data_IF_333362980203
#
_entry.id   IF_333362980203
#
_cell.length_a   1.000
_cell.length_b   1.000
_cell.length_c   1.000
_cell.angle_alpha   90.00
_cell.angle_beta   90.00
_cell.angle_gamma   90.00
#
_symmetry.space_group_name_H-M   'P 1'
#
loop_
_entity.id
_entity.type
_entity.pdbx_description
1 polymer ?
#
# COMPACT_ATOMS: atom_id res chain seq x y z
N UNK A 1 20.49 1.23 -20.66
CA UNK A 1 20.39 2.84 -20.95
C UNK A 1 19.11 2.46 -21.11
N UNK A 2 17.14 3.30 -20.73
CA UNK A 2 16.56 3.58 -21.13
C UNK A 2 16.15 4.57 -21.66
N UNK A 3 15.69 4.47 -22.58
CA UNK A 3 15.66 5.90 -23.74
C UNK A 3 13.97 6.10 -23.71
N UNK A 4 13.71 7.19 -22.58
CA UNK A 4 12.38 7.68 -22.93
C UNK A 4 12.38 8.60 -24.19
N UNK A 5 11.25 7.71 -24.87
CA UNK A 5 10.61 8.78 -25.99
C UNK A 5 9.40 8.01 -26.27
N UNK A 6 8.94 8.79 -27.42
CA UNK A 6 7.28 8.63 -27.66
C UNK A 6 7.26 6.98 -28.51
N UNK A 7 8.16 6.73 -28.85
CA UNK A 7 8.22 4.86 -29.52
C UNK A 7 8.86 3.85 -28.35
N UNK A 8 9.28 4.01 -27.11
CA UNK A 8 9.40 3.07 -26.24
C UNK A 8 8.09 2.38 -25.33
N UNK A 9 8.42 1.43 -24.91
CA UNK A 9 7.36 1.27 -24.60
C UNK A 9 7.33 0.36 -22.77
N UNK A 10 7.02 0.60 -21.89
CA UNK A 10 7.90 0.09 -20.36
C UNK A 10 5.90 -0.60 -19.96
N UNK A 11 6.36 -1.86 -19.05
CA UNK A 11 5.46 -2.86 -18.86
C UNK A 11 4.94 -2.23 -17.35
N UNK A 12 4.38 -2.16 -16.80
CA UNK A 12 3.44 -1.49 -15.89
C UNK A 12 3.07 -3.28 -15.01
N UNK A 13 3.45 -3.81 -13.94
CA UNK A 13 3.07 -5.25 -13.21
C UNK A 13 1.90 -4.38 -12.54
N UNK A 14 0.67 -3.58 -12.93
CA UNK A 14 -0.23 -3.24 -12.04
C UNK A 14 -1.16 -4.40 -11.35
N UNK A 15 -1.15 -4.08 -9.85
CA UNK A 15 -1.76 -4.55 -9.06
C UNK A 15 -3.08 -3.99 -8.83
N UNK A 16 -3.53 -3.64 -9.03
CA UNK A 16 -5.33 -3.29 -9.05
C UNK A 16 -6.20 -4.03 -9.84
N UNK A 17 -5.54 -5.20 -11.22
CA UNK A 17 -6.11 -5.32 -12.04
C UNK A 17 -6.50 -6.69 -11.66
N UNK A 18 -8.05 -7.00 -11.37
CA UNK A 18 -8.43 -8.01 -10.43
C UNK A 18 -8.13 -8.01 -9.51
N UNK A 19 -7.97 -6.97 -8.62
CA UNK A 19 -7.95 -6.48 -7.00
C UNK A 19 -9.34 -6.69 -6.85
N UNK A 20 -9.24 -7.33 -5.37
CA UNK A 20 -10.81 -7.06 -4.74
C UNK A 20 -10.68 -6.24 -3.57
N UNK A 21 -9.20 -5.22 -3.30
CA UNK A 21 -8.98 -4.53 -2.01
C UNK A 21 -8.50 -2.97 -3.05
N UNK A 22 -9.44 -2.40 -2.25
CA UNK A 22 -9.51 -0.80 -3.38
C UNK A 22 -7.97 0.02 -2.50
N UNK A 23 -6.97 -0.84 -1.71
CA UNK A 23 -5.89 -0.40 -1.25
C UNK A 23 -5.01 -0.45 -2.20
N UNK A 24 -4.77 -1.73 -2.99
CA UNK A 24 -4.14 -1.60 -4.51
C UNK A 24 -4.35 -0.62 -5.62
N UNK A 25 -5.36 -0.24 -5.54
CA UNK A 25 -5.76 1.25 -6.14
C UNK A 25 -5.37 2.47 -6.14
N UNK A 26 -5.32 2.61 -4.83
CA UNK A 26 -4.23 3.68 -3.84
C UNK A 26 -3.02 3.59 -4.30
N UNK A 27 -2.49 2.50 -4.10
CA UNK A 27 -0.82 2.31 -4.46
C UNK A 27 -0.92 2.33 -6.13
N UNK A 28 -1.44 1.66 -6.73
CA UNK A 28 -0.99 1.93 -8.50
C UNK A 28 -1.63 3.42 -9.29
N UNK A 29 -2.66 4.13 -7.97
CA UNK A 29 -2.58 5.66 -8.52
C UNK A 29 -1.05 6.66 -8.08
N UNK A 30 -0.56 6.51 -6.53
CA UNK A 30 0.88 6.60 -6.56
C UNK A 30 2.16 6.01 -6.62
N UNK A 31 2.06 4.74 -7.58
CA UNK A 31 3.23 4.30 -8.09
C UNK A 31 3.10 4.82 -10.01
N UNK A 32 2.12 5.07 -10.39
CA UNK A 32 1.68 5.31 -11.60
C UNK A 32 1.90 6.87 -11.71
N UNK A 33 1.36 7.74 -10.98
CA UNK A 33 1.63 9.30 -10.95
C UNK A 33 3.55 9.06 -11.08
N UNK A 34 4.01 8.31 -9.66
CA UNK A 34 5.86 8.20 -9.73
C UNK A 34 6.87 7.96 -11.22
N UNK A 35 5.75 7.01 -11.85
CA UNK A 35 6.41 6.59 -12.83
C UNK A 35 6.38 7.06 -14.37
N UNK A 36 5.35 8.05 -14.16
CA UNK A 36 4.45 9.13 -15.33
C UNK A 36 6.14 10.34 -15.10
N UNK A 37 6.25 10.57 -13.61
CA UNK A 37 7.61 11.83 -13.53
C UNK A 37 8.60 11.12 -14.38
N UNK A 38 9.10 9.77 -14.20
CA UNK A 38 10.28 9.35 -14.58
C UNK A 38 10.64 9.17 -15.96
N UNK A 39 8.90 8.37 -16.34
CA UNK A 39 9.27 8.38 -18.22
C UNK A 39 7.98 9.03 -18.57
N UNK A 40 8.18 10.63 -19.02
CA UNK A 40 7.06 11.00 -19.53
C UNK A 40 6.24 10.68 -20.64
N UNK A 41 7.75 10.70 -21.72
CA UNK A 41 7.51 9.89 -23.16
C UNK A 41 6.52 8.16 -23.42
N UNK A 42 7.31 7.35 -22.81
CA UNK A 42 7.31 6.23 -22.76
C UNK A 42 5.41 5.83 -22.95
N UNK A 43 5.34 4.63 -23.73
CA UNK A 43 3.72 4.68 -23.60
C UNK A 43 4.05 2.94 -22.48
N UNK A 44 2.22 3.33 -21.27
CA UNK A 44 2.99 2.47 -20.46
C UNK A 44 2.02 1.37 -20.82
N UNK A 45 2.74 0.04 -20.75
CA UNK A 45 1.43 -1.38 -21.29
C UNK A 45 1.59 -2.11 -19.45
N UNK A 46 0.13 -1.72 -19.01
CA UNK A 46 -0.03 -2.26 -18.32
C UNK A 46 -0.85 -4.07 -18.02
N UNK A 47 -0.03 -4.66 -17.00
CA UNK A 47 0.26 -6.19 -16.96
C UNK A 47 -0.42 -6.31 -15.60
N UNK A 48 -1.43 -7.75 -15.40
CA UNK A 48 -2.22 -8.05 -13.89
C UNK A 48 -1.16 -8.94 -13.70
N UNK A 49 -1.00 -8.59 -12.37
CA UNK A 49 -0.19 -9.19 -11.09
C UNK A 49 -1.07 -10.35 -10.22
N UNK A 50 -2.60 -10.34 -10.21
CA UNK A 50 -3.01 -11.38 -9.28
C UNK A 50 -3.39 -12.52 -10.33
N UNK A 51 -3.54 -12.10 -11.32
CA UNK A 51 -3.79 -13.34 -12.93
C UNK A 51 -2.52 -13.33 -13.78
N UNK A 52 -2.27 -14.78 -14.50
CA UNK A 52 -1.31 -14.90 -14.96
C UNK A 52 -1.02 -14.04 -16.42
N UNK A 53 -0.55 -14.06 -16.61
CA UNK A 53 0.05 -13.23 -17.97
C UNK A 53 -0.32 -14.01 -19.06
N UNK A 54 -1.15 -13.44 -20.35
CA UNK A 54 -1.52 -14.97 -21.28
C UNK A 54 -0.87 -14.78 -22.14
N UNK A 55 -1.00 -15.53 -23.84
CA UNK A 55 -0.48 -15.35 -24.74
C UNK A 55 -0.30 -13.86 -25.32
N UNK A 56 -1.76 -12.77 -25.33
CA UNK A 56 -1.58 -11.55 -25.85
C UNK A 56 -0.62 -10.90 -24.80
N UNK A 57 -0.14 -11.18 -23.92
CA UNK A 57 0.64 -9.84 -22.61
C UNK A 57 1.94 -10.72 -22.89
N UNK A 58 2.47 -11.85 -23.43
CA UNK A 58 3.31 -12.65 -23.20
C UNK A 58 3.61 -11.81 -24.92
N UNK A 59 3.39 -11.28 -25.87
CA UNK A 59 3.50 -11.47 -26.77
C UNK A 59 3.91 -9.76 -26.70
N UNK A 60 3.08 -8.96 -25.74
CA UNK A 60 3.90 -7.18 -25.73
C UNK A 60 5.07 -7.34 -24.84
N UNK A 61 4.93 -8.24 -24.29
CA UNK A 61 6.45 -8.47 -22.97
C UNK A 61 7.40 -8.33 -23.71
N UNK A 62 7.67 -8.82 -25.17
CA UNK A 62 8.88 -8.47 -26.17
C UNK A 62 8.72 -7.46 -27.04
N UNK A 63 7.59 -6.42 -26.55
CA UNK A 63 8.15 -5.02 -26.94
C UNK A 63 8.06 -3.93 -26.27
N UNK A 64 8.37 -4.45 -24.84
CA UNK A 64 9.04 -3.72 -23.95
C UNK A 64 10.24 -3.49 -23.58
N UNK A 65 10.61 -2.47 -23.09
CA UNK A 65 12.04 -2.53 -22.38
C UNK A 65 12.25 -2.64 -21.31
N UNK A 66 11.48 -2.33 -20.08
CA UNK A 66 11.45 -3.30 -19.21
C UNK A 66 9.99 -3.50 -18.42
N UNK A 67 9.86 -4.08 -17.24
CA UNK A 67 8.68 -3.88 -16.36
C UNK A 67 9.09 -3.60 -15.28
N UNK A 68 8.13 -2.70 -14.57
CA UNK A 68 8.22 -2.35 -13.11
C UNK A 68 6.90 -2.85 -12.11
N UNK A 69 7.51 -3.44 -11.36
CA UNK A 69 6.45 -3.73 -10.32
C UNK A 69 5.98 -3.34 -9.32
N UNK A 70 4.69 -2.31 -9.54
CA UNK A 70 4.14 -1.42 -8.44
C UNK A 70 3.58 -1.85 -7.22
N UNK A 71 4.48 -2.04 -5.88
CA UNK A 71 3.88 -2.36 -4.90
C UNK A 71 2.97 -3.85 -4.94
N UNK A 72 2.32 -4.72 -4.29
CA UNK A 72 1.79 -4.50 -3.23
C UNK A 72 2.50 -5.42 -2.52
N UNK A 73 1.88 -6.44 -1.40
CA UNK A 73 2.09 -7.68 -0.61
C UNK A 73 2.21 -8.70 -1.94
N UNK A 74 3.37 -8.21 -2.71
CA UNK A 74 3.88 -9.20 -3.74
C UNK A 74 4.80 -10.41 -3.30
N UNK A 75 5.89 -10.44 -2.45
CA UNK A 75 6.55 -11.10 -2.19
C UNK A 75 5.93 -12.01 -1.01
N UNK A 76 6.72 -12.95 -0.72
CA UNK A 76 6.46 -14.25 0.39
C UNK A 76 7.41 -15.02 0.44
N UNK A 77 7.60 -16.01 1.28
CA UNK A 77 8.66 -17.05 1.48
C UNK A 77 8.40 -18.49 0.46
N UNK A 78 7.16 -18.49 -0.33
CA UNK A 78 6.86 -19.72 -0.82
C UNK A 78 5.79 -19.60 -2.11
N UNK A 79 6.55 -18.91 -2.94
CA UNK A 79 5.84 -18.06 -4.19
C UNK A 79 5.00 -18.92 -4.76
N UNK A 80 6.00 -20.00 -4.89
CA UNK A 80 5.14 -21.75 -5.11
C UNK A 80 3.61 -21.81 -5.06
N UNK A 81 3.89 -22.03 -3.68
CA UNK A 81 2.39 -22.46 -2.52
C UNK A 81 1.41 -20.62 -2.65
N UNK A 82 1.63 -19.70 -2.44
CA UNK A 82 1.46 -18.36 -2.21
C UNK A 82 1.30 -17.45 -3.70
N UNK A 83 0.60 -17.32 -4.49
CA UNK A 83 0.96 -16.21 -5.62
C UNK A 83 0.70 -15.47 -5.61
N UNK A 84 0.54 -14.40 -4.50
CA UNK A 84 -0.06 -12.90 -4.77
C UNK A 84 0.47 -11.89 -5.82
N UNK A 85 1.30 -12.72 -6.61
CA UNK A 85 2.57 -11.95 -7.55
C UNK A 85 1.84 -13.52 -8.14
N UNK A 86 1.00 -13.80 -9.21
CA UNK A 86 0.71 -15.18 -10.10
C UNK A 86 2.03 -15.06 -11.07
N UNK A 87 3.07 -15.35 -10.69
CA UNK A 87 4.53 -15.32 -11.29
C UNK A 87 5.20 -16.62 -11.17
N UNK A 88 5.56 -17.77 -12.40
CA UNK A 88 6.12 -19.09 -11.98
C UNK A 88 7.01 -18.92 -12.75
N UNK A 89 7.76 -20.11 -13.23
CA UNK A 89 9.23 -20.21 -13.79
C UNK A 89 9.36 -19.94 -14.78
N UNK A 90 8.31 -20.74 -15.33
CA UNK A 90 7.75 -20.87 -16.62
C UNK A 90 7.44 -18.93 -17.54
N UNK A 91 6.60 -18.58 -16.77
CA UNK A 91 6.15 -17.24 -17.16
C UNK A 91 8.13 -16.03 -16.82
N UNK A 92 8.51 -16.42 -15.73
CA UNK A 92 9.70 -15.37 -15.01
C UNK A 92 10.38 -15.79 -16.60
N UNK A 93 10.90 -17.00 -17.18
CA UNK A 93 11.44 -17.27 -18.53
C UNK A 93 11.31 -16.30 -19.70
N UNK A 94 10.10 -15.68 -19.99
CA UNK A 94 9.21 -15.29 -21.21
C UNK A 94 9.11 -13.60 -20.81
N UNK A 95 8.76 -13.29 -19.61
CA UNK A 95 8.76 -12.04 -19.63
C UNK A 95 10.21 -11.28 -19.01
N UNK A 96 10.10 -10.27 -19.63
CA UNK A 96 10.92 -9.11 -19.36
C UNK A 96 11.15 -8.58 -18.00
N UNK A 97 12.42 -8.58 -18.20
CA UNK A 97 13.36 -8.55 -16.30
C UNK A 97 12.00 -7.35 -15.54
N UNK A 98 12.68 -7.47 -14.59
CA UNK A 98 11.55 -6.71 -13.52
C UNK A 98 12.21 -6.00 -12.43
N UNK A 99 12.02 -4.46 -12.59
CA UNK A 99 12.33 -3.16 -10.89
C UNK A 99 11.25 -3.65 -10.59
N UNK A 100 11.49 -3.70 -9.40
CA UNK A 100 10.61 -3.37 -8.18
C UNK A 100 10.41 -1.87 -7.85
N UNK A 101 9.16 -1.47 -7.56
CA UNK A 101 8.74 -0.15 -6.74
C UNK A 101 7.79 -0.33 -5.55
N UNK A 102 8.42 -0.10 -4.66
CA UNK A 102 7.96 0.20 -3.11
C UNK A 102 7.03 -1.40 -3.17
N UNK A 103 7.72 -2.31 -3.79
CA UNK A 103 6.99 -3.78 -3.16
C UNK A 103 7.08 -4.05 -1.69
N UNK A 104 6.27 -4.86 -1.33
CA UNK A 104 6.65 -5.91 0.58
C UNK A 104 6.33 -7.12 0.61
N UNK A 105 6.79 -7.63 1.83
CA UNK A 105 6.83 -8.86 2.04
C UNK A 105 5.45 -9.23 2.73
N UNK A 106 4.72 -9.58 2.40
CA UNK A 106 3.50 -10.35 2.70
C UNK A 106 3.18 -10.63 4.54
N UNK A 107 4.16 -11.33 4.83
CA UNK A 107 3.51 -11.66 6.55
C UNK A 107 5.19 -11.87 7.23
N UNK A 108 5.47 -11.85 8.52
CA UNK A 108 6.40 -11.93 8.80
C UNK A 108 7.21 -13.34 8.92
N UNK A 109 7.87 -13.53 8.09
CA UNK A 109 8.06 -15.13 7.58
C UNK A 109 9.86 -15.31 7.91
N UNK A 110 10.20 -16.95 7.49
CA UNK A 110 10.96 -17.25 7.51
C UNK A 110 11.97 -16.81 6.33
N UNK A 111 13.04 -17.39 6.12
CA UNK A 111 14.07 -17.13 5.16
C UNK A 111 13.21 -17.17 3.61
N UNK A 112 13.45 -16.81 2.52
CA UNK A 112 12.97 -17.66 1.49
C UNK A 112 13.11 -18.21 0.83
N UNK A 113 12.11 -19.50 0.39
CA UNK A 113 13.05 -20.98 0.30
C UNK A 113 13.63 -21.20 -0.70
N UNK A 114 14.23 -22.01 -1.38
CA UNK A 114 14.77 -22.40 -2.40
C UNK A 114 14.46 -22.03 -4.18
N UNK A 115 13.18 -22.27 -4.33
CA UNK A 115 12.40 -21.84 -5.14
C UNK A 115 12.05 -20.60 -4.97
N UNK A 116 11.41 -19.84 -4.39
CA UNK A 116 11.32 -18.24 -4.24
C UNK A 116 12.55 -17.73 -4.79
N UNK A 117 13.78 -18.00 -4.23
CA UNK A 117 14.90 -17.51 -4.24
C UNK A 117 15.76 -17.66 -5.52
N UNK A 118 15.59 -18.52 -6.40
CA UNK A 118 15.43 -19.00 -7.86
C UNK A 118 15.10 -18.04 -8.43
N UNK A 119 13.49 -18.58 -8.42
CA UNK A 119 12.29 -17.34 -9.19
C UNK A 119 12.89 -16.18 -9.28
N UNK A 120 12.92 -15.27 -7.95
CA UNK A 120 12.99 -14.02 -7.44
C UNK A 120 14.39 -13.86 -8.00
N UNK A 121 15.68 -14.40 -8.24
CA UNK A 121 16.95 -14.01 -9.17
C UNK A 121 16.89 -14.19 -9.91
N UNK A 122 15.72 -14.88 -10.68
CA UNK A 122 16.13 -14.88 -12.48
C UNK A 122 14.94 -13.93 -12.98
N UNK A 123 13.89 -13.50 -12.16
CA UNK A 123 12.52 -12.48 -12.74
C UNK A 123 13.09 -10.71 -12.62
N UNK A 124 13.83 -10.83 -11.41
CA UNK A 124 14.18 -9.59 -10.76
C UNK A 124 15.68 -9.22 -11.95
N UNK A 125 15.32 -7.96 -12.38
CA UNK A 125 17.04 -7.41 -13.11
C UNK A 125 18.42 -7.66 -11.83
N UNK A 126 19.24 -7.87 -12.43
CA UNK A 126 20.73 -7.91 -11.98
C UNK A 126 21.45 -6.55 -11.78
N UNK A 127 21.19 -5.76 -13.10
CA UNK A 127 21.93 -4.39 -12.73
C UNK A 127 21.13 -3.36 -13.00
N UNK A 128 20.18 -3.11 -12.41
CA UNK A 128 19.42 -2.33 -11.68
C UNK A 128 18.84 -2.27 -10.37
N UNK A 129 18.76 -0.94 -9.60
CA UNK A 129 18.21 -1.03 -8.10
C UNK A 129 16.67 -1.71 -7.70
N UNK A 130 16.52 -1.97 -7.19
CA UNK A 130 15.12 -2.54 -6.62
C UNK A 130 14.86 -1.85 -5.97
N UNK A 131 13.38 -0.87 -5.72
CA UNK A 131 12.87 -0.45 -4.69
C UNK A 131 11.75 -1.61 -4.07
N UNK A 132 11.99 -1.22 -2.25
CA UNK A 132 10.82 -2.24 -1.47
C UNK A 132 10.44 -0.90 -0.58
N UNK A 133 9.67 -1.68 -0.01
CA UNK A 133 8.07 -0.93 1.19
C UNK A 133 8.98 -0.51 2.22
N UNK A 134 10.00 -1.34 3.01
CA UNK A 134 9.98 -1.20 4.02
C UNK A 134 11.37 -2.37 4.74
N UNK A 135 12.21 -2.20 5.62
CA UNK A 135 13.43 -2.91 6.08
C UNK A 135 13.66 -4.06 5.84
N UNK A 136 11.86 -4.34 6.64
CA UNK A 136 11.79 -6.03 6.36
C UNK A 136 12.33 -7.01 5.50
N UNK A 137 11.35 -6.23 4.28
CA UNK A 137 11.85 -6.43 2.79
C UNK A 137 12.91 -6.64 2.24
N UNK A 138 13.21 -5.41 2.22
CA UNK A 138 14.83 -5.34 1.74
C UNK A 138 15.43 -6.30 2.58
N UNK A 139 15.72 -7.01 3.80
CA UNK A 139 16.44 -7.81 4.41
C UNK A 139 16.38 -9.04 4.00
N UNK A 140 15.08 -9.79 3.25
CA UNK A 140 14.36 -10.66 3.29
C UNK A 140 14.66 -10.93 2.03
N UNK A 141 14.62 -9.68 0.56
CA UNK A 141 15.34 -9.65 -0.55
C UNK A 141 16.96 -10.12 -0.55
N UNK A 142 17.96 -9.35 0.23
CA UNK A 142 19.17 -9.49 0.50
C UNK A 142 19.11 -11.10 0.94
N UNK A 143 18.45 -11.49 1.87
CA UNK A 143 18.76 -13.25 2.23
C UNK A 143 18.18 -14.09 0.61
N UNK A 144 17.69 -13.71 0.05
CA UNK A 144 17.37 -14.28 -1.27
C UNK A 144 18.78 -14.53 -2.15
N UNK A 145 19.14 -13.62 -1.78
CA UNK A 145 20.69 -13.26 -3.29
C UNK A 145 20.43 -11.92 -4.06
N UNK A 146 19.70 -11.39 -3.46
CA UNK A 146 19.18 -9.82 -4.27
C UNK A 146 20.15 -8.65 -3.35
N UNK A 147 21.09 -8.23 -4.16
CA UNK A 147 21.83 -7.22 -2.67
C UNK A 147 21.88 -5.75 -3.66
N UNK A 148 21.07 -5.61 -4.78
CA UNK A 148 20.95 -4.08 -5.12
C UNK A 148 19.58 -4.17 -5.16
N UNK A 149 18.75 -3.68 -3.99
CA UNK A 149 17.77 -3.71 -3.11
C UNK A 149 18.05 -2.87 -1.98
N UNK A 150 16.75 -1.31 -2.21
CA UNK A 150 16.60 -0.16 -1.10
C UNK A 150 15.63 -0.10 -0.94
N UNK A 151 15.09 0.22 0.64
CA UNK A 151 14.41 0.49 0.99
C UNK A 151 13.82 2.27 0.60
N UNK A 152 12.71 2.18 0.09
CA UNK A 152 12.34 3.43 -0.73
C UNK A 152 11.23 3.77 0.46
N UNK A 153 10.00 3.14 0.98
CA UNK A 153 9.02 3.31 1.37
C UNK A 153 8.08 3.02 0.30
N UNK A 154 6.87 3.47 0.51
CA UNK A 154 5.55 2.51 -0.14
C UNK A 154 5.64 3.71 -0.69
N UNK A 155 5.43 3.74 -2.34
CA UNK A 155 4.79 5.12 -3.42
C UNK A 155 3.98 5.78 -2.85
N UNK A 156 2.91 5.31 -2.45
CA UNK A 156 1.88 6.44 -1.55
C UNK A 156 2.36 7.06 -0.63
N UNK A 157 3.68 7.22 -0.05
CA UNK A 157 4.32 7.49 0.77
C UNK A 157 5.13 9.17 0.23
N UNK A 158 5.34 8.96 -0.88
CA UNK A 158 6.57 9.61 -1.29
C UNK A 158 5.94 11.11 -1.88
N UNK A 159 5.25 11.47 -1.40
CA UNK A 159 4.77 12.73 -1.90
C UNK A 159 4.54 13.37 0.09
N UNK A 160 4.35 12.68 0.78
CA UNK A 160 4.31 13.18 2.21
C UNK A 160 5.05 13.49 2.48
N UNK A 161 5.81 14.57 2.37
CA UNK A 161 6.89 15.51 2.44
C UNK A 161 6.65 16.52 3.84
N UNK A 162 8.16 16.90 4.08
CA UNK A 162 7.67 17.46 5.63
C UNK A 162 6.90 19.15 4.74
N UNK A 163 6.57 19.82 4.23
CA UNK A 163 6.11 20.60 3.91
C UNK A 163 4.46 20.19 3.75
N UNK A 164 4.16 18.92 3.22
CA UNK A 164 3.02 18.56 2.89
C UNK A 164 1.98 17.58 4.26
N UNK A 165 3.66 17.46 5.29
CA UNK A 165 2.67 16.90 6.44
C UNK A 165 1.91 17.92 7.25
N UNK A 166 3.37 19.18 7.11
CA UNK A 166 2.75 20.27 7.76
C UNK A 166 1.48 21.01 7.70
N UNK A 167 0.93 21.11 6.64
CA UNK A 167 -0.40 21.61 6.40
C UNK A 167 -1.70 20.39 7.01
N UNK A 168 -1.32 19.38 7.49
CA UNK A 168 -2.12 18.52 8.15
C UNK A 168 -2.78 18.89 9.44
N UNK A 169 -3.87 19.65 9.99
CA UNK A 169 -4.42 19.92 11.65
C UNK A 169 -4.02 18.89 12.60
N UNK A 170 -3.11 19.22 13.42
CA UNK A 170 -2.62 18.17 14.30
C UNK A 170 -4.07 17.93 15.15
N UNK A 171 -4.74 18.85 15.49
CA UNK A 171 -6.04 18.55 16.38
C UNK A 171 -7.34 17.63 15.86
N UNK A 172 -7.79 17.44 16.35
CA UNK A 172 -9.32 16.33 16.41
C UNK A 172 -9.92 17.17 15.51
N UNK A 173 -10.90 16.39 14.53
CA UNK A 173 -11.79 16.65 13.79
C UNK A 173 -13.48 16.19 14.60
N UNK A 174 -14.11 17.04 13.91
CA UNK A 174 -15.38 16.41 14.41
C UNK A 174 -15.82 15.39 14.11
N UNK A 175 -15.67 15.14 12.65
CA UNK A 175 -16.23 13.72 11.50
C UNK A 175 -15.11 12.38 11.94
N UNK A 176 -15.22 11.09 11.52
CA UNK A 176 -14.76 10.29 11.70
C UNK A 176 -15.03 9.15 10.13
N UNK A 177 -13.67 9.03 9.26
CA UNK A 177 -14.30 7.96 8.94
C UNK A 177 -13.49 6.77 8.86
N UNK A 178 -13.94 5.39 8.65
CA UNK A 178 -13.06 4.59 9.66
C UNK A 178 -13.40 3.48 8.40
N UNK A 179 -12.08 2.45 8.78
CA UNK A 179 -12.30 0.92 8.24
C UNK A 179 -11.88 -0.30 8.96
N UNK A 180 -12.35 -1.36 8.72
CA UNK A 180 -12.15 -2.17 9.17
C UNK A 180 -11.08 -3.46 8.38
N UNK A 181 -10.49 -4.62 8.90
CA UNK A 181 -10.18 -5.61 7.85
C UNK A 181 -10.72 -6.75 8.15
N UNK A 182 -11.17 -7.41 7.14
CA UNK A 182 -12.09 -8.44 6.67
C UNK A 182 -11.23 -9.95 6.92
N UNK A 183 -9.62 -9.64 6.58
CA UNK A 183 -8.45 -11.14 6.81
C UNK A 183 -7.88 -11.13 8.01
N UNK A 184 -8.42 -10.06 9.05
CA UNK A 184 -7.75 -9.96 10.40
C UNK A 184 -8.43 -9.75 11.21
N UNK A 185 -9.70 -10.29 10.75
CA UNK A 185 -11.04 -9.88 12.13
C UNK A 185 -10.64 -10.06 13.67
N UNK A 186 -11.11 -9.50 14.53
CA UNK A 186 -11.28 -9.43 15.84
C UNK A 186 -12.34 -8.45 16.69
N UNK A 187 -13.33 -9.62 16.60
CA UNK A 187 -14.79 -9.02 17.03
C UNK A 187 -14.55 -8.71 18.40
N UNK A 188 -13.69 -8.83 19.52
CA UNK A 188 -14.24 -7.98 20.57
C UNK A 188 -13.32 -6.83 20.45
N UNK A 189 -12.15 -6.52 19.75
CA UNK A 189 -11.47 -5.45 19.53
C UNK A 189 -11.83 -4.32 18.90
N UNK A 190 -12.33 -5.19 17.50
CA UNK A 190 -13.03 -4.14 17.05
C UNK A 190 -14.63 -3.27 17.41
N UNK A 191 -15.52 -4.21 18.33
CA UNK A 191 -16.71 -3.68 18.85
C UNK A 191 -15.63 -2.56 19.75
N UNK A 192 -14.91 -2.34 20.64
CA UNK A 192 -14.18 -1.69 20.93
C UNK A 192 -14.16 -0.58 20.77
N UNK A 193 -13.21 -0.43 19.53
CA UNK A 193 -13.21 0.61 18.82
C UNK A 193 -14.39 1.62 18.09
N UNK A 194 -15.49 1.04 17.59
CA UNK A 194 -16.42 1.53 17.24
C UNK A 194 -17.09 2.18 18.16
N UNK A 195 -17.39 2.03 19.36
CA UNK A 195 -18.05 2.15 20.60
C UNK A 195 -16.79 3.59 20.64
N UNK A 196 -15.82 3.27 21.02
CA UNK A 196 -15.02 4.39 21.24
C UNK A 196 -15.21 5.92 20.00
N UNK A 197 -15.49 5.43 18.46
CA UNK A 197 -15.57 6.10 17.84
C UNK A 197 -16.58 7.02 17.93
N UNK A 198 -17.72 6.29 18.02
CA UNK A 198 -19.05 6.83 18.65
C UNK A 198 -19.37 7.76 19.69
N UNK A 199 -18.44 7.47 20.78
CA UNK A 199 -17.95 8.18 21.77
C UNK A 199 -17.61 9.56 22.00
N UNK A 200 -16.20 9.78 20.72
CA UNK A 200 -15.76 10.53 20.46
C UNK A 200 -16.55 11.57 19.03
N UNK A 201 -16.85 11.36 18.02
CA UNK A 201 -17.14 12.07 17.20
C UNK A 201 -18.44 12.04 16.31
N UNK A 202 -18.78 13.13 15.72
CA UNK A 202 -20.55 13.53 15.75
C UNK A 202 -21.39 12.61 14.60
N UNK A 203 -20.45 13.12 13.56
CA UNK A 203 -20.56 11.81 12.14
C UNK A 203 -19.80 10.73 12.36
N UNK A 204 -19.92 9.45 12.43
CA UNK A 204 -19.32 8.52 11.57
C UNK A 204 -19.59 7.65 10.98
N UNK A 205 -18.23 7.52 9.67
CA UNK A 205 -18.35 6.75 8.20
C UNK A 205 -17.82 5.70 8.14
N UNK A 206 -17.78 4.64 7.27
CA UNK A 206 -17.32 3.42 7.28
C UNK A 206 -17.20 3.51 6.00
N UNK A 207 -15.79 2.93 5.35
CA UNK A 207 -15.65 2.55 4.44
C UNK A 207 -15.47 1.05 3.47
N UNK A 208 -15.91 0.69 2.97
CA UNK A 208 -15.51 -0.86 2.67
C UNK A 208 -14.44 -0.64 2.15
N UNK A 209 -13.77 -1.03 2.51
CA UNK A 209 -12.75 -1.26 1.56
C UNK A 209 -12.24 -2.39 0.94
N UNK A 210 -12.29 -3.53 1.49
CA UNK A 210 -12.15 -4.86 0.97
C UNK A 210 -13.72 -5.41 1.13
N UNK A 211 -13.89 -6.69 0.01
CA UNK A 211 -15.14 -7.50 -0.51
C UNK A 211 -15.94 -7.32 0.65
N UNK A 212 -15.22 -8.32 1.94
CA UNK A 212 -15.88 -8.30 2.70
C UNK A 212 -15.96 -7.71 3.76
N UNK A 213 -15.39 -6.90 3.73
CA UNK A 213 -15.67 -5.74 4.92
C UNK A 213 -17.00 -5.27 5.56
N UNK A 214 -17.79 -4.95 4.37
CA UNK A 214 -19.45 -4.77 4.66
C UNK A 214 -19.99 -5.89 5.31
N UNK A 215 -19.99 -7.23 5.06
CA UNK A 215 -20.02 -8.29 5.76
C UNK A 215 -19.52 -8.04 7.05
N UNK A 216 -18.53 -7.97 7.52
CA UNK A 216 -17.89 -8.17 8.77
C UNK A 216 -18.44 -7.04 9.32
N UNK A 217 -18.43 -5.80 8.96
CA UNK A 217 -19.26 -4.53 9.59
C UNK A 217 -20.69 -4.68 9.89
N UNK A 218 -21.50 -5.13 9.19
CA UNK A 218 -22.77 -5.79 9.45
C UNK A 218 -23.13 -7.01 10.62
N UNK A 219 -21.97 -7.59 10.89
CA UNK A 219 -21.97 -8.59 12.63
C UNK A 219 -21.92 -8.38 13.55
N UNK A 220 -21.72 -6.61 13.74
CA UNK A 220 -21.99 -5.97 15.03
C UNK A 220 -23.24 -5.49 15.16
N UNK A 221 -23.98 -5.98 14.06
CA UNK A 221 -25.64 -5.64 14.40
C UNK A 221 -26.37 -4.18 14.89
N UNK A 222 -26.67 -3.54 16.54
CA UNK A 222 -27.07 -2.40 16.54
C UNK A 222 -26.39 -1.63 17.06
N UNK A 223 -24.88 -2.01 17.23
CA UNK A 223 -23.96 -1.07 17.30
C UNK A 223 -23.46 0.25 16.31
N UNK A 224 -24.01 -0.37 14.88
CA UNK A 224 -23.66 0.08 13.78
C UNK A 224 -24.80 1.05 13.24
N UNK A 225 -25.93 0.92 14.11
CA UNK A 225 -26.82 2.16 13.73
C UNK A 225 -26.37 3.65 13.82
N UNK A 226 -26.94 4.15 12.85
CA UNK A 226 -26.24 5.73 13.02
C UNK A 226 -24.91 5.86 11.98
N UNK A 227 -24.00 4.96 11.72
CA UNK A 227 -22.94 4.69 10.88
C UNK A 227 -23.08 5.02 9.50
N UNK A 228 -23.00 6.36 8.62
CA UNK A 228 -22.94 6.29 7.38
C UNK A 228 -22.28 5.30 6.13
N UNK A 229 -22.30 4.59 5.30
CA UNK A 229 -21.80 3.65 4.81
C UNK A 229 -21.03 4.22 3.32
N UNK A 230 -20.08 4.50 3.14
CA UNK A 230 -19.31 4.44 2.23
C UNK A 230 -19.23 3.38 0.85
N UNK A 231 -19.46 3.73 -0.06
CA UNK A 231 -19.35 2.51 -1.20
C UNK A 231 -17.83 2.12 -0.69
N UNK A 232 -17.49 0.81 -1.74
CA UNK A 232 -15.77 -0.04 -2.11
C UNK A 232 -15.57 0.68 -3.56
N UNK A 233 -15.22 2.10 -3.68
CA UNK A 233 -14.74 2.84 -4.63
C UNK A 233 -13.86 3.77 -4.04
N UNK A 234 -12.78 4.32 -5.01
CA UNK A 234 -12.05 4.98 -4.09
C UNK A 234 -12.65 6.57 -4.16
N UNK A 235 -12.99 6.56 -5.45
CA UNK A 235 -13.73 8.01 -5.33
C UNK A 235 -14.79 8.22 -4.80
N UNK A 236 -15.78 7.88 -4.20
CA UNK A 236 -16.24 7.51 -3.27
C UNK A 236 -15.67 8.18 -1.67
N UNK A 237 -14.56 7.40 -1.35
CA UNK A 237 -13.26 7.78 -0.45
C UNK A 237 -12.92 8.83 -0.71
N UNK A 238 -12.13 9.32 -1.50
CA UNK A 238 -11.50 10.48 -1.93
C UNK A 238 -12.50 12.11 -1.56
N UNK A 239 -14.19 11.59 -2.19
CA UNK A 239 -14.76 12.64 -2.10
C UNK A 239 -15.53 12.90 -0.54
N UNK A 240 -15.50 12.06 0.18
CA UNK A 240 -15.90 12.38 1.85
C UNK A 240 -14.47 12.87 2.21
N UNK A 241 -13.61 12.64 1.88
CA UNK A 241 -11.90 13.05 2.79
C UNK A 241 -12.19 14.75 1.96
N UNK A 242 -12.42 15.12 0.49
CA UNK A 242 -12.14 16.30 0.09
C UNK A 242 -13.25 17.22 0.35
N UNK A 243 -14.73 16.61 0.64
CA UNK A 243 -15.59 17.56 0.80
C UNK A 243 -16.50 17.70 2.06
N UNK A 244 -15.93 16.40 3.25
CA UNK A 244 -16.37 16.80 4.96
C UNK A 244 -15.56 17.62 5.03
N UNK A 245 -15.78 18.82 5.59
CA UNK A 245 -15.14 19.98 5.90
C UNK A 245 -13.65 19.51 6.87
N UNK A 246 -14.55 18.85 8.32
CA UNK A 246 -13.48 18.25 9.55
C UNK A 246 -13.86 17.00 9.51
N UNK A 247 -12.99 16.34 8.98
CA UNK A 247 -13.19 14.45 9.10
C UNK A 247 -11.88 14.53 8.77
N UNK A 248 -11.79 13.41 10.33
CA UNK A 248 -10.33 12.39 10.30
C UNK A 248 -10.42 11.15 9.88
N UNK A 249 -9.52 10.65 9.49
CA UNK A 249 -9.20 8.75 9.40
C UNK A 249 -8.94 8.11 10.59
N UNK A 250 -9.53 7.16 11.34
CA UNK A 250 -8.67 6.20 12.37
C UNK A 250 -9.59 4.65 11.80
N UNK A 251 -8.50 3.68 11.04
CA UNK A 251 -8.88 2.47 10.63
C UNK A 251 -7.56 1.19 10.78
N UNK A 252 -8.21 0.16 10.22
CA UNK A 252 -7.15 -0.64 10.46
C UNK A 252 -6.68 -1.05 8.86
N UNK A 253 -7.45 -0.20 7.89
CA UNK A 253 -6.85 -0.61 6.84
C UNK A 253 -5.50 1.06 6.55
N UNK A 254 -4.62 0.08 6.40
CA UNK A 254 -3.04 0.73 6.40
C UNK A 254 -3.29 1.88 5.17
N UNK A 255 -3.81 1.69 3.58
CA UNK A 255 -3.51 2.14 2.49
C UNK A 255 -4.91 3.52 2.66
N UNK A 256 -5.83 3.25 3.07
CA UNK A 256 -6.85 4.63 3.59
C UNK A 256 -6.09 5.29 4.51
N UNK A 257 -5.58 5.08 5.91
CA UNK A 257 -4.96 6.23 6.24
C UNK A 257 -3.88 6.70 5.72
N UNK A 258 -2.79 6.35 4.98
CA UNK A 258 -2.03 7.03 3.91
C UNK A 258 -2.95 7.70 2.79
N UNK A 259 -3.95 7.72 2.28
CA UNK A 259 -4.78 8.28 1.37
C UNK A 259 -5.31 9.49 2.32
N UNK A 260 -5.95 9.34 3.28
CA UNK A 260 -5.95 10.47 4.01
C UNK A 260 -4.87 11.66 4.30
N UNK A 261 -3.92 11.08 4.48
CA UNK A 261 -2.70 11.98 4.43
C UNK A 261 -2.62 12.27 3.57
N UNK A 262 -2.65 12.04 2.38
CA UNK A 262 -2.31 12.62 0.91
C UNK A 262 -3.26 13.49 0.77
N UNK A 263 -4.73 13.49 1.54
CA UNK A 263 -6.24 14.35 1.09
C UNK A 263 -5.67 15.42 2.38
N UNK A 264 -4.83 15.55 3.04
CA UNK A 264 -4.29 16.91 3.78
C UNK A 264 -5.24 16.48 5.27
N UNK A 265 -5.65 15.40 5.50
CA UNK A 265 -6.40 15.02 6.72
C UNK A 265 -5.53 14.26 7.42
N UNK A 266 -5.85 13.98 9.23
CA UNK A 266 -5.23 13.75 10.18
C UNK A 266 -6.00 12.33 9.99
N UNK A 267 -4.72 10.99 10.52
CA UNK A 267 -4.95 9.95 10.23
C UNK A 267 -4.34 9.09 11.39
N UNK A 268 -5.30 8.30 11.85
CA UNK A 268 -4.42 7.37 13.01
C UNK A 268 -4.78 5.58 12.22
N UNK A 269 -3.73 5.03 11.95
CA UNK A 269 -3.78 4.09 11.29
C UNK A 269 -3.78 2.93 12.41
N UNK A 270 -4.43 1.90 12.85
CA UNK A 270 -4.18 0.89 14.03
C UNK A 270 -3.93 -0.51 13.36
N UNK A 271 -2.89 -1.04 13.85
CA UNK A 271 -2.17 -2.28 13.96
C UNK A 271 -3.20 -3.55 13.64
N UNK A 272 -2.96 -3.98 12.59
CA UNK A 272 -3.23 -5.30 12.44
C UNK A 272 -2.51 -6.53 11.94
N UNK A 273 -1.07 -6.01 11.68
CA UNK A 273 -0.18 -6.87 10.67
C UNK A 273 1.42 -6.14 10.98
N UNK A 274 2.48 -6.58 9.94
CA UNK A 274 3.72 -6.02 10.05
C UNK A 274 3.51 -5.19 8.91
N UNK A 275 2.95 -4.74 8.17
CA UNK A 275 2.50 -3.46 6.86
C UNK A 275 2.89 -2.50 7.36
N UNK A 276 1.55 -1.81 8.81
CA UNK A 276 1.57 -0.69 9.59
C UNK A 276 2.95 -0.57 10.78
N UNK A 277 3.34 -1.97 11.17
CA UNK A 277 4.86 -1.77 12.03
C UNK A 277 5.63 -1.78 11.60
N UNK A 278 6.18 -1.79 10.39
CA UNK A 278 7.54 -1.50 9.66
C UNK A 278 7.30 0.04 9.26
N UNK A 279 6.37 -0.11 8.87
CA UNK A 279 5.93 1.53 8.76
C UNK A 279 6.30 2.96 9.65
N UNK A 280 5.44 2.20 10.62
CA UNK A 280 5.57 2.46 11.96
C UNK A 280 7.46 3.12 12.57
N UNK A 281 8.06 1.90 12.46
CA UNK A 281 9.68 1.74 12.62
C UNK A 281 10.13 2.49 12.00
N UNK A 282 10.11 2.53 10.79
CA UNK A 282 11.05 3.04 9.49
C UNK A 282 10.48 4.72 9.51
N UNK A 283 9.58 5.16 9.11
CA UNK A 283 9.08 6.12 8.79
C UNK A 283 8.18 7.27 9.82
N UNK A 284 8.05 6.74 10.98
CA UNK A 284 7.70 7.47 11.99
C UNK A 284 6.01 7.36 11.21
N UNK A 285 5.19 6.97 11.19
CA UNK A 285 4.12 6.34 10.53
C UNK A 285 3.13 6.35 11.90
N UNK A 286 2.37 7.39 12.10
CA UNK A 286 1.67 7.71 13.20
C UNK A 286 0.52 5.77 12.62
N UNK A 287 1.02 5.28 13.97
CA UNK A 287 0.13 3.81 14.24
C UNK A 287 0.08 3.72 15.54
N UNK A 288 -1.23 3.43 15.93
CA UNK A 288 -1.46 2.90 17.09
C UNK A 288 -1.89 1.26 17.34
N UNK A 289 -1.49 0.79 18.50
CA UNK A 289 -1.66 -0.64 19.18
C UNK A 289 -3.66 -0.66 18.75
N UNK A 290 -4.38 -1.64 18.34
CA UNK A 290 -5.44 -2.29 18.25
C UNK A 290 -5.65 -3.14 19.57
N UNK A 291 -4.80 -3.01 20.61
CA UNK A 291 -5.25 -3.22 22.22
C UNK A 291 -5.06 -2.78 23.05
N UNK A 292 -6.47 -1.63 23.02
CA UNK A 292 -6.95 -0.85 23.45
C UNK A 292 -8.16 -0.77 24.20
N UNK A 293 -8.25 -0.17 25.58
CA UNK A 293 -9.87 -0.36 25.94
C UNK A 293 -10.39 1.34 25.29
N UNK A 294 -11.90 1.43 25.64
CA UNK A 294 -12.48 2.41 25.22
C UNK A 294 -11.87 3.78 25.75
N UNK A 295 -11.47 4.21 26.90
CA UNK A 295 -11.34 5.00 27.33
C UNK A 295 -9.66 5.45 27.00
N UNK A 296 -8.84 4.52 26.43
CA UNK A 296 -7.78 5.13 25.84
C UNK A 296 -7.63 5.53 24.37
N UNK A 297 -8.57 4.49 23.51
CA UNK A 297 -8.89 5.15 22.50
C UNK A 297 -9.86 6.75 22.44
N UNK A 298 -10.51 7.39 23.64
CA UNK A 298 -10.86 8.31 23.66
C UNK A 298 -10.04 9.57 23.70
N UNK A 299 -8.56 8.96 24.83
CA UNK A 299 -7.84 9.76 24.89
C UNK A 299 -7.11 10.47 24.04
N UNK A 300 -6.70 8.98 23.37
CA UNK A 300 -5.37 9.19 21.94
C UNK A 300 -6.32 9.89 20.81
N UNK A 301 -7.63 9.96 20.74
CA UNK A 301 -8.67 10.34 19.76
C UNK A 301 -8.33 12.22 20.10
N UNK A 302 -8.69 12.64 21.42
CA UNK A 302 -8.56 14.08 21.41
C UNK A 302 -7.40 14.55 22.19
N UNK A 303 -5.88 13.78 22.14
CA UNK A 303 -4.80 14.46 22.18
C UNK A 303 -4.37 14.70 20.37
N UNK A 304 -3.51 15.87 20.23
CA UNK A 304 -2.74 16.73 19.12
C UNK A 304 -1.83 15.80 18.43
N UNK A 305 -1.91 15.91 17.46
CA UNK A 305 -0.97 14.41 17.02
C UNK A 305 -0.27 15.10 15.57
N UNK A 306 1.10 15.46 15.55
CA UNK A 306 1.19 16.15 14.24
C UNK A 306 2.14 15.38 13.18
N UNK A 307 1.59 15.30 12.24
CA UNK A 307 1.96 14.68 10.54
C UNK A 307 3.64 14.52 11.02
N UNK A 308 4.35 13.44 11.31
CA UNK A 308 5.72 13.80 11.43
C UNK A 308 6.29 12.57 10.78
N UNK A 309 6.76 12.54 9.08
CA UNK A 309 6.79 11.42 8.59
C UNK A 309 8.05 11.41 7.77
N UNK A 310 9.52 10.45 7.94
CA UNK A 310 10.53 10.68 8.06
C UNK A 310 10.85 9.23 6.61
N UNK A 311 10.56 10.23 5.27
CA UNK A 311 11.14 9.56 4.28
C UNK A 311 12.61 9.45 3.62
N UNK A 312 12.31 8.20 3.43
CA UNK A 312 13.74 7.85 3.00
C UNK A 312 14.89 8.80 1.60
N UNK A 313 14.60 9.89 1.80
CA UNK A 313 14.73 11.03 0.15
C UNK A 313 16.13 10.39 -0.66
N UNK A 314 17.12 10.03 -0.09
CA UNK A 314 17.97 9.50 -0.53
C UNK A 314 17.97 8.15 -1.03
N UNK A 315 17.21 7.17 -0.51
CA UNK A 315 16.92 5.71 -1.17
C UNK A 315 15.93 6.22 -2.92
N UNK A 316 15.36 7.20 -2.26
CA UNK A 316 13.83 7.24 -3.34
C UNK A 316 14.67 7.73 -4.28
N UNK A 317 16.05 8.85 -4.15
CA UNK A 317 16.49 9.23 -5.64
C UNK A 317 17.58 8.61 -6.01
N UNK A 318 18.07 7.87 -5.13
CA UNK A 318 18.93 6.38 -5.74
C UNK A 318 18.09 5.62 -6.63
N UNK A 319 16.89 5.33 -6.48
CA UNK A 319 16.12 4.51 -7.01
C UNK A 319 15.64 4.99 -8.53
N UNK A 320 15.62 6.09 -8.23
CA UNK A 320 15.09 7.31 -9.41
C UNK A 320 16.15 7.11 -10.78
N UNK A 321 17.24 8.04 -9.87
CA UNK A 321 18.35 8.06 -10.88
C UNK A 321 19.20 7.02 -11.77
N UNK A 322 18.79 6.45 -11.83
CA UNK A 322 18.81 4.85 -12.34
C UNK A 322 18.48 4.85 -13.86
N UNK A 323 17.16 5.80 -13.97
CA UNK A 323 16.57 5.83 -14.88
C UNK A 323 17.12 7.46 -16.14
N UNK A 324 17.82 7.35 -15.60
CA UNK A 324 18.35 9.08 -16.52
C UNK A 324 19.26 8.65 -17.16
#
# INVERSE_FOLDING_TARGET
MFFDNASSKIGILNTSICSMNIGDFIIMDSAYKQISKIFPQSQKVHFPTHERITRVGMKRQKEISINILCGTNCLNSSMLLHRQWNVDLYNAFFMKEVITLGVGWTNYQDKPGPYTSFLLRHILSNTHMHSVRDSYTEKLLKSAGITNVVNTACATMWDLTEDHCAQIVPKKSKDVIFTLTDYRKDYAKDLILIEALKKSYDDVYFWVQGSQDYEYFQSFGCLINGIKVVPANLSDFDYVLENVPSIDYVGTRLHAGIRALQKLRRSIIISVDNRAEEKRKDFNLYVISRDLCVDEYVSIFNEEHSANISLPLKSIELWKSQFE
#
